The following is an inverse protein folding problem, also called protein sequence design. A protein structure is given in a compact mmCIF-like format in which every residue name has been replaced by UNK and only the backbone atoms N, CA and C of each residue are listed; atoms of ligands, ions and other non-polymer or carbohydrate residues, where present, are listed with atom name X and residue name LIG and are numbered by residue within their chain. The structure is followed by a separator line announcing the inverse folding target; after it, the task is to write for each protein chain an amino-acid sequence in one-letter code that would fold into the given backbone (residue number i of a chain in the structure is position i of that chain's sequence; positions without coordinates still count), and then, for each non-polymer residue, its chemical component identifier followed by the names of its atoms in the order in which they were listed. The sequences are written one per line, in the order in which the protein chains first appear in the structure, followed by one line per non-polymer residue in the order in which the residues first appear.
data_IF_114930163567
#
_entry.id   IF_114930163567
#
_cell.length_a   1.000
_cell.length_b   1.000
_cell.length_c   1.000
_cell.angle_alpha   90.00
_cell.angle_beta   90.00
_cell.angle_gamma   90.00
#
_symmetry.space_group_name_H-M   'P 1'
#
loop_
_entity.id
_entity.type
_entity.pdbx_description
1 polymer ?
#
# COMPACT_ATOMS: atom_id res chain seq x y z
N UNK A 1 25.16 13.86 8.08
CA UNK A 1 24.62 13.05 6.63
C UNK A 1 24.56 13.90 5.41
N UNK A 2 25.51 14.20 4.36
CA UNK A 2 25.12 15.09 3.96
C UNK A 2 24.17 15.39 3.06
N UNK A 3 24.05 14.35 2.19
CA UNK A 3 22.59 14.24 1.07
C UNK A 3 21.30 14.13 2.05
N UNK A 4 21.36 13.40 3.13
CA UNK A 4 20.17 13.80 3.58
C UNK A 4 20.03 15.30 4.33
N UNK A 5 20.89 16.14 4.97
CA UNK A 5 21.17 17.69 4.88
C UNK A 5 20.44 18.47 3.28
N UNK A 6 21.06 18.08 2.43
CA UNK A 6 20.48 18.46 0.76
C UNK A 6 19.10 17.86 0.60
N UNK A 7 18.66 17.07 0.65
CA UNK A 7 17.73 16.75 0.42
C UNK A 7 16.55 17.74 1.62
N UNK A 8 17.00 17.67 2.71
CA UNK A 8 15.75 18.32 3.77
C UNK A 8 15.92 20.03 3.27
N UNK A 9 16.94 20.72 2.98
CA UNK A 9 17.51 21.94 2.69
C UNK A 9 16.38 22.56 1.68
N UNK A 10 16.55 21.43 0.24
CA UNK A 10 15.70 21.62 -0.94
C UNK A 10 14.37 21.39 -0.69
N UNK A 11 13.71 20.04 0.06
CA UNK A 11 12.23 21.02 0.64
C UNK A 11 11.93 21.48 1.74
N UNK A 12 12.85 22.17 2.37
CA UNK A 12 12.15 23.23 3.43
C UNK A 12 11.80 24.61 2.11
N UNK A 13 12.82 24.56 0.87
CA UNK A 13 12.64 25.78 -0.05
C UNK A 13 11.74 25.94 -0.33
N UNK A 14 10.43 27.18 -0.86
CA UNK A 14 9.41 26.81 -1.51
C UNK A 14 9.50 27.80 -2.38
N UNK A 15 10.14 27.40 -3.79
CA UNK A 15 10.20 27.46 -5.10
C UNK A 15 8.54 28.61 -4.82
N UNK A 16 9.31 29.79 -5.98
CA UNK A 16 8.01 30.31 -6.30
C UNK A 16 7.34 29.88 -7.74
N UNK A 17 5.87 29.93 -7.37
CA UNK A 17 4.89 29.42 -8.56
C UNK A 17 5.43 29.99 -9.81
N UNK A 18 5.66 28.75 -11.10
CA UNK A 18 5.72 28.95 -12.38
C UNK A 18 4.45 28.31 -13.18
N UNK A 19 3.77 30.09 -13.83
CA UNK A 19 2.47 29.46 -14.54
C UNK A 19 3.01 29.55 -16.14
N UNK A 20 2.55 28.95 -16.86
CA UNK A 20 2.37 29.27 -18.55
C UNK A 20 1.13 29.94 -18.79
N UNK A 21 1.12 30.58 -20.27
CA UNK A 21 -0.21 30.73 -20.39
C UNK A 21 -1.59 29.33 -20.80
N UNK A 22 -1.01 28.30 -21.25
CA UNK A 22 -1.76 27.05 -20.80
C UNK A 22 -2.37 27.06 -19.17
N UNK A 23 -1.12 26.97 -18.32
CA UNK A 23 -1.96 26.74 -16.88
C UNK A 23 -2.74 27.68 -16.42
N UNK A 24 -2.87 28.68 -17.02
CA UNK A 24 -3.87 29.87 -16.61
C UNK A 24 -5.53 29.81 -17.05
N UNK A 25 -5.08 28.72 -18.58
CA UNK A 25 -6.63 28.29 -19.16
C UNK A 25 -7.02 27.40 -18.16
N UNK A 26 -6.13 26.21 -17.99
CA UNK A 26 -6.28 25.35 -17.45
C UNK A 26 -7.12 25.81 -16.10
N UNK A 27 -6.12 26.44 -14.80
CA UNK A 27 -6.98 26.76 -13.80
C UNK A 27 -8.12 27.64 -14.20
N UNK A 28 -8.57 28.76 -15.19
CA UNK A 28 -9.89 29.43 -15.36
C UNK A 28 -10.74 28.51 -15.58
N UNK A 29 -10.58 27.09 -16.37
CA UNK A 29 -11.56 26.47 -16.85
C UNK A 29 -11.94 25.18 -15.54
N UNK A 30 -10.96 25.02 -14.93
CA UNK A 30 -11.26 24.08 -13.83
C UNK A 30 -12.18 24.00 -13.11
N UNK A 31 -13.54 23.20 -13.41
CA UNK A 31 -14.57 22.71 -12.08
C UNK A 31 -14.22 21.81 -11.00
N UNK A 32 -12.90 21.06 -11.12
CA UNK A 32 -12.99 20.03 -9.90
C UNK A 32 -11.45 20.45 -9.39
N UNK A 33 -11.55 20.09 -8.28
CA UNK A 33 -9.88 19.92 -7.43
C UNK A 33 -9.22 18.87 -7.81
N UNK A 34 -8.08 19.58 -7.95
CA UNK A 34 -6.80 18.49 -8.87
C UNK A 34 -6.52 17.63 -7.50
N UNK A 35 -6.70 17.57 -6.44
CA UNK A 35 -6.73 17.19 -5.50
C UNK A 35 -7.48 15.77 -4.87
N UNK A 36 -8.61 16.56 -4.19
CA UNK A 36 -9.82 15.32 -3.50
C UNK A 36 -10.82 15.18 -4.85
N UNK A 37 -10.27 15.63 -6.27
CA UNK A 37 -11.52 15.58 -7.31
C UNK A 37 -12.74 15.71 -7.16
N UNK A 38 -13.37 17.00 -6.00
CA UNK A 38 -14.51 17.16 -6.12
C UNK A 38 -14.35 18.46 -5.89
N UNK A 39 -15.92 19.42 -6.81
CA UNK A 39 -16.63 20.28 -7.07
C UNK A 39 -15.52 21.30 -6.28
N UNK A 40 -15.07 22.44 -7.30
CA UNK A 40 -14.47 23.98 -6.32
C UNK A 40 -15.62 25.04 -5.86
N UNK A 41 -15.85 25.54 -5.26
CA UNK A 41 -16.64 26.70 -5.17
C UNK A 41 -15.50 27.51 -5.61
N UNK A 42 -16.56 28.99 -6.02
CA UNK A 42 -15.87 30.39 -6.48
C UNK A 42 -14.32 30.65 -5.72
N UNK A 43 -13.98 30.17 -4.73
CA UNK A 43 -12.79 30.23 -4.17
C UNK A 43 -12.09 29.05 -4.97
N UNK A 44 -11.36 29.15 -5.87
CA UNK A 44 -10.40 28.27 -5.59
C UNK A 44 -8.89 28.60 -5.66
N UNK A 45 -7.69 28.18 -5.29
CA UNK A 45 -6.53 28.58 -5.26
C UNK A 45 -5.58 27.90 -6.09
N UNK A 46 -4.55 27.97 -6.28
CA UNK A 46 -3.37 27.40 -7.07
C UNK A 46 -2.27 26.87 -6.48
N UNK A 47 -2.36 24.77 -6.59
CA UNK A 47 -1.17 24.48 -6.24
C UNK A 47 -0.27 24.05 -6.96
N UNK A 48 1.03 24.57 -6.68
CA UNK A 48 2.19 24.02 -7.17
C UNK A 48 3.05 23.39 -6.42
N UNK A 49 4.05 22.46 -7.46
CA UNK A 49 5.20 21.69 -6.91
C UNK A 49 6.06 22.87 -6.40
N UNK A 50 6.44 22.66 -4.78
CA UNK A 50 7.15 23.83 -4.11
C UNK A 50 8.46 23.68 -4.33
N UNK A 51 9.30 22.31 -4.64
CA UNK A 51 10.58 22.35 -5.28
C UNK A 51 11.57 23.01 -6.35
N UNK A 52 10.07 22.60 -7.75
CA UNK A 52 9.94 22.83 -8.95
C UNK A 52 9.22 24.64 -9.43
N UNK A 53 8.52 24.60 -8.62
CA UNK A 53 7.56 26.08 -8.95
C UNK A 53 6.27 25.67 -9.60
N UNK A 54 6.45 24.43 -10.62
CA UNK A 54 5.52 23.99 -11.58
C UNK A 54 4.17 23.93 -11.34
N UNK A 55 3.02 24.76 -11.42
CA UNK A 55 2.02 24.37 -11.45
C UNK A 55 1.27 22.68 -11.47
N UNK A 56 0.88 22.80 -10.79
CA UNK A 56 0.28 21.05 -10.42
C UNK A 56 -1.92 21.24 -10.81
N UNK A 57 -2.40 22.20 -10.53
CA UNK A 57 -3.53 22.30 -10.48
C UNK A 57 -4.70 23.26 -9.81
N UNK A 58 -5.82 23.29 -10.05
CA UNK A 58 -6.83 24.06 -9.44
C UNK A 58 -7.60 23.66 -7.65
N UNK A 59 -7.28 24.01 -6.61
CA UNK A 59 -7.44 23.42 -5.04
C UNK A 59 -8.20 24.15 -4.45
N UNK A 60 -8.94 23.44 -3.60
CA UNK A 60 -10.09 23.72 -2.66
C UNK A 60 -8.41 24.34 -1.93
N UNK A 61 -8.94 25.20 -0.65
CA UNK A 61 -7.80 26.01 -0.03
C UNK A 61 -7.16 25.41 0.85
N UNK A 62 -8.40 24.52 1.65
CA UNK A 62 -7.96 23.40 2.95
C UNK A 62 -7.18 21.78 2.16
N UNK A 63 -7.39 21.93 1.05
CA UNK A 63 -7.30 20.74 0.44
C UNK A 63 -5.21 21.27 -0.01
N UNK A 64 -4.84 22.70 -0.54
CA UNK A 64 -4.00 22.82 -1.16
C UNK A 64 -2.73 23.00 0.64
N UNK A 65 -3.95 23.51 1.74
CA UNK A 65 -2.89 24.07 2.85
C UNK A 65 -2.02 22.84 3.41
N UNK A 66 -3.37 21.53 2.97
CA UNK A 66 -3.13 20.22 3.98
C UNK A 66 -2.14 19.33 2.77
N UNK A 67 -2.02 19.66 1.60
CA UNK A 67 -1.37 18.95 0.56
C UNK A 67 -0.27 19.41 0.39
N UNK A 68 0.99 19.35 1.73
CA UNK A 68 2.30 19.14 1.82
C UNK A 68 3.16 18.57 1.66
N UNK A 69 4.53 18.33 1.90
CA UNK A 69 5.42 17.72 1.79
C UNK A 69 5.45 17.17 3.26
N UNK A 70 5.00 16.04 4.09
CA UNK A 70 5.14 16.31 5.63
C UNK A 70 6.49 16.26 6.51
N UNK A 71 7.73 16.58 4.90
CA UNK A 71 8.73 16.32 5.92
C UNK A 71 9.20 15.04 6.24
N UNK A 72 8.86 13.74 5.23
CA UNK A 72 9.20 12.59 5.42
C UNK A 72 9.69 12.32 4.19
N UNK A 73 10.87 11.14 4.37
CA UNK A 73 11.26 10.84 3.19
C UNK A 73 11.02 9.48 3.01
N UNK A 74 10.36 8.25 2.15
CA UNK A 74 10.39 7.28 2.17
C UNK A 74 11.59 7.08 0.98
N UNK A 75 12.74 6.01 1.78
CA UNK A 75 13.75 5.08 1.30
C UNK A 75 13.18 3.61 1.05
N UNK A 76 13.09 3.27 -0.36
CA UNK A 76 12.47 2.43 -0.88
C UNK A 76 13.87 1.33 -1.17
N UNK A 77 13.42 0.22 -0.55
CA UNK A 77 14.60 -1.31 -0.60
C UNK A 77 13.33 -2.33 -1.20
N UNK A 78 14.16 -2.97 -2.06
CA UNK A 78 13.44 -4.58 -2.21
C UNK A 78 13.65 -5.80 -1.17
N UNK A 79 13.21 -6.15 -0.22
CA UNK A 79 13.22 -7.17 0.40
C UNK A 79 14.26 -6.77 1.52
N UNK A 80 13.98 -5.46 2.17
CA UNK A 80 15.19 -4.66 2.97
C UNK A 80 14.99 -5.73 4.40
N UNK A 81 13.57 -6.42 4.59
CA UNK A 81 13.29 -7.22 5.83
C UNK A 81 14.62 -8.52 5.98
N UNK A 82 14.59 -9.17 4.85
CA UNK A 82 15.16 -9.99 4.56
C UNK A 82 16.56 -9.95 4.86
N UNK A 83 17.64 -8.96 4.21
CA UNK A 83 18.50 -9.19 4.00
C UNK A 83 18.89 -8.03 4.74
N UNK A 84 18.77 -6.64 3.78
CA UNK A 84 19.47 -5.03 4.54
C UNK A 84 19.27 -4.10 5.48
N UNK A 85 18.23 -4.91 6.58
CA UNK A 85 17.60 -4.39 7.44
C UNK A 85 18.67 -4.35 8.95
N UNK A 86 19.06 -5.55 9.08
CA UNK A 86 20.44 -5.91 10.45
C UNK A 86 21.50 -5.13 10.06
N UNK A 87 22.00 -5.12 8.41
CA UNK A 87 23.26 -4.05 8.39
C UNK A 87 22.90 -2.68 8.80
N UNK A 88 22.25 -2.01 8.66
CA UNK A 88 21.88 -1.04 8.18
C UNK A 88 21.84 -0.66 9.85
N UNK A 89 20.52 -1.12 11.04
CA UNK A 89 20.68 -1.34 12.15
C UNK A 89 21.81 -0.97 12.87
N UNK A 90 22.62 -1.91 12.59
CA UNK A 90 24.19 -1.87 13.28
C UNK A 90 25.09 -0.90 12.85
N UNK A 91 24.82 -0.40 11.32
CA UNK A 91 25.18 0.96 10.98
C UNK A 91 24.78 2.28 11.69
N UNK A 92 23.58 2.39 12.16
CA UNK A 92 22.65 3.24 12.58
C UNK A 92 22.91 3.30 13.97
N UNK A 93 23.13 2.22 15.00
CA UNK A 93 23.92 2.25 16.40
C UNK A 93 25.00 3.07 16.70
N UNK A 94 26.21 3.25 15.29
CA UNK A 94 27.03 4.20 15.58
C UNK A 94 26.99 6.19 14.80
N UNK A 95 25.78 6.32 14.41
CA UNK A 95 25.20 7.51 14.45
C UNK A 95 24.48 7.97 15.51
N UNK A 96 25.13 8.95 16.27
CA UNK A 96 25.23 9.61 17.09
C UNK A 96 24.26 10.86 16.81
N UNK A 97 22.95 11.04 17.71
CA UNK A 97 22.30 12.68 17.36
C UNK A 97 20.84 12.26 16.41
N UNK A 98 20.60 11.09 16.16
CA UNK A 98 19.16 10.96 15.79
C UNK A 98 18.58 9.58 15.94
N UNK A 99 17.11 10.54 16.12
CA UNK A 99 15.89 9.29 16.83
C UNK A 99 15.67 8.77 15.94
N UNK A 100 15.70 6.91 16.61
CA UNK A 100 15.68 5.79 15.78
C UNK A 100 14.33 5.57 16.17
N UNK A 101 13.23 5.43 15.23
CA UNK A 101 11.84 4.67 15.40
C UNK A 101 11.93 3.15 15.02
N UNK A 102 11.15 2.06 15.54
CA UNK A 102 10.51 1.33 15.25
C UNK A 102 9.42 0.79 14.62
N UNK A 103 9.31 0.00 13.67
CA UNK A 103 8.10 -0.96 13.91
C UNK A 103 8.59 -2.35 13.80
N UNK A 104 8.54 -3.50 14.97
CA UNK A 104 9.17 -4.76 15.02
C UNK A 104 7.91 -5.70 14.49
N UNK A 105 8.69 -6.48 13.80
CA UNK A 105 7.25 -7.32 12.69
C UNK A 105 7.37 -8.65 14.12
N UNK A 106 8.48 -9.06 14.69
CA UNK A 106 8.71 -10.21 15.61
C UNK A 106 10.55 -9.48 16.46
N UNK A 107 11.10 -10.80 17.28
CA UNK A 107 12.28 -10.39 17.80
C UNK A 107 13.07 -10.03 16.76
N UNK A 108 13.45 -10.71 15.44
CA UNK A 108 14.50 -10.92 14.40
C UNK A 108 14.30 -9.66 13.39
N UNK A 109 13.16 -9.48 13.13
CA UNK A 109 12.48 -8.71 11.85
C UNK A 109 11.74 -7.45 12.34
N UNK A 110 11.96 -6.52 11.48
CA UNK A 110 11.30 -5.21 11.35
C UNK A 110 10.48 -4.77 9.86
N UNK A 111 9.16 -4.49 10.62
CA UNK A 111 8.33 -3.68 9.23
C UNK A 111 8.98 -3.13 8.32
N UNK A 112 9.44 -1.72 9.70
CA UNK A 112 10.03 -0.78 8.92
C UNK A 112 11.04 0.21 10.05
N UNK A 113 11.71 0.94 10.00
CA UNK A 113 12.51 1.55 10.72
C UNK A 113 12.79 3.37 10.19
N UNK A 114 12.55 3.95 11.03
CA UNK A 114 12.55 5.29 10.76
C UNK A 114 13.91 6.06 11.40
N UNK A 115 15.37 6.85 10.37
CA UNK A 115 16.19 7.76 11.21
C UNK A 115 16.13 9.17 11.22
N UNK A 116 15.32 9.62 11.77
CA UNK A 116 15.22 11.32 12.42
C UNK A 116 13.53 11.34 10.91
N UNK A 117 13.65 12.08 9.66
CA UNK A 117 12.57 12.13 8.86
C UNK A 117 12.90 11.29 7.69
N UNK A 118 13.83 10.19 7.75
CA UNK A 118 13.67 8.96 6.95
C UNK A 118 13.15 7.42 7.02
N UNK A 119 12.17 7.47 5.93
CA UNK A 119 11.42 5.99 6.40
C UNK A 119 11.70 5.04 5.64
N UNK A 120 12.47 3.90 6.25
CA UNK A 120 12.89 2.59 4.92
C UNK A 120 11.76 1.82 5.01
N UNK A 121 11.29 1.49 3.76
CA UNK A 121 10.14 0.61 3.19
C UNK A 121 10.55 -0.46 2.56
N UNK A 122 10.13 -1.35 2.41
CA UNK A 122 10.29 -2.94 1.76
C UNK A 122 9.04 -2.91 0.94
N UNK A 123 9.58 -2.77 -0.34
CA UNK A 123 9.00 -2.67 -1.27
C UNK A 123 8.46 -4.31 -1.60
N UNK A 124 9.04 -5.39 -1.16
CA UNK A 124 8.59 -6.24 -1.19
C UNK A 124 6.93 -6.78 -0.23
N UNK A 125 7.20 -5.73 0.79
CA UNK A 125 5.58 -5.97 1.62
C UNK A 125 4.18 -5.35 0.85
N UNK A 126 4.60 -4.81 -0.71
CA UNK A 126 3.74 -4.42 -1.37
C UNK A 126 3.85 -5.36 -2.44
N UNK A 127 4.66 -5.67 -2.66
CA UNK A 127 5.02 -6.74 -4.48
C UNK A 127 5.68 -7.71 -3.86
N UNK A 128 4.57 -9.08 -3.50
CA UNK A 128 5.07 -10.18 -3.50
C UNK A 128 5.78 -11.05 -4.33
N UNK A 129 6.68 -10.30 -5.25
CA UNK A 129 7.36 -11.06 -6.20
C UNK A 129 8.89 -10.61 -6.06
N UNK A 130 9.77 -12.18 -6.82
CA UNK A 130 11.16 -11.43 -6.70
C UNK A 130 11.09 -10.03 -8.04
N UNK A 131 12.27 -9.26 -7.33
CA UNK A 131 12.97 -8.71 -8.58
C UNK A 131 13.37 -8.78 -9.92
N UNK A 132 13.55 -10.34 -9.61
CA UNK A 132 13.79 -10.87 -11.33
C UNK A 132 11.99 -10.59 -11.75
N UNK A 133 11.19 -11.16 -11.47
CA UNK A 133 9.77 -11.35 -11.67
C UNK A 133 9.48 -10.24 -12.22
N UNK A 134 9.38 -8.73 -11.50
CA UNK A 134 9.37 -7.47 -11.25
C UNK A 134 9.63 -6.98 -12.77
N UNK A 135 11.05 -7.32 -13.27
CA UNK A 135 11.90 -6.51 -13.99
C UNK A 135 12.01 -7.50 -15.45
N UNK A 136 11.29 -8.74 -15.43
CA UNK A 136 10.94 -9.78 -16.59
C UNK A 136 10.92 -9.10 -17.84
N UNK A 137 10.10 -8.00 -17.59
CA UNK A 137 9.45 -7.18 -18.87
C UNK A 137 9.89 -5.87 -19.16
N UNK A 138 11.24 -5.30 -18.00
CA UNK A 138 11.78 -4.44 -18.02
C UNK A 138 13.26 -4.40 -18.67
N UNK A 139 13.69 -3.28 -19.24
CA UNK A 139 15.74 -2.91 -19.66
C UNK A 139 15.84 -3.24 -18.56
N UNK A 140 17.48 -4.11 -18.84
CA UNK A 140 18.33 -4.58 -17.97
C UNK A 140 18.81 -2.90 -16.97
N UNK A 141 18.44 -2.92 -15.74
CA UNK A 141 19.17 -2.06 -14.24
C UNK A 141 18.83 -2.55 -13.34
N UNK A 142 18.63 -2.89 -12.43
CA UNK A 142 17.88 -3.42 -11.53
C UNK A 142 17.30 -2.74 -10.31
N UNK A 143 18.29 -1.82 -10.30
CA UNK A 143 17.56 -0.09 -9.71
C UNK A 143 17.13 0.61 -9.71
N UNK A 144 16.87 1.31 -11.55
CA UNK A 144 15.94 1.96 -12.12
C UNK A 144 15.12 1.32 -12.32
N UNK A 145 14.92 0.10 -12.71
CA UNK A 145 13.45 -1.00 -12.69
C UNK A 145 12.52 -0.98 -11.34
N UNK A 146 13.55 -1.12 -10.25
CA UNK A 146 12.55 -1.35 -8.60
C UNK A 146 11.84 0.23 -8.81
N UNK A 147 12.56 1.57 -9.10
CA UNK A 147 12.12 3.02 -8.91
C UNK A 147 10.95 2.79 -9.66
N UNK A 148 11.00 2.63 -11.00
CA UNK A 148 9.72 2.47 -12.48
C UNK A 148 8.53 1.91 -12.01
N UNK A 149 8.85 0.51 -11.72
CA UNK A 149 7.64 -0.42 -11.07
C UNK A 149 7.33 0.38 -9.46
N UNK A 150 7.90 0.65 -8.86
CA UNK A 150 7.01 1.07 -7.79
C UNK A 150 6.43 2.67 -7.48
N UNK A 151 7.33 3.70 -9.00
CA UNK A 151 7.03 4.74 -9.16
C UNK A 151 5.17 4.38 -9.81
N UNK A 152 5.14 3.50 -10.63
CA UNK A 152 3.59 3.23 -11.91
C UNK A 152 2.90 2.75 -10.46
N UNK A 153 3.61 2.14 -9.03
CA UNK A 153 2.66 1.01 -8.22
C UNK A 153 2.27 2.61 -7.28
N UNK A 154 2.66 3.21 -7.02
CA UNK A 154 2.71 4.54 -6.44
C UNK A 154 1.04 5.87 -6.94
N UNK A 155 1.66 5.31 -8.37
CA UNK A 155 0.75 6.32 -8.93
C UNK A 155 -0.85 5.87 -9.12
N UNK A 156 -0.91 4.25 -9.56
CA UNK A 156 -1.89 3.45 -9.33
C UNK A 156 -2.53 3.82 -8.01
N UNK A 157 -2.17 3.54 -7.19
CA UNK A 157 -2.50 3.48 -5.74
C UNK A 157 -3.18 5.24 -5.44
N UNK A 158 -2.25 6.34 -5.82
CA UNK A 158 -2.42 7.87 -6.06
C UNK A 158 -4.13 7.69 -7.03
N UNK A 159 -4.14 7.30 -7.84
CA UNK A 159 -4.83 7.63 -8.87
C UNK A 159 -6.68 6.63 -8.21
N UNK A 160 -6.36 5.31 -7.57
CA UNK A 160 -7.15 4.54 -7.45
C UNK A 160 -8.11 4.95 -5.97
N UNK A 161 -6.97 5.18 -4.96
CA UNK A 161 -7.58 4.95 -3.60
C UNK A 161 -7.33 6.31 -2.82
N UNK A 162 -6.35 7.62 -3.38
CA UNK A 162 -5.96 8.48 -3.37
C UNK A 162 -5.36 8.41 -2.29
N UNK A 163 -4.50 7.69 -2.06
CA UNK A 163 -3.40 7.09 -0.67
C UNK A 163 -2.12 6.85 -1.60
N UNK A 164 -1.17 7.28 -1.32
CA UNK A 164 0.31 7.06 -1.58
C UNK A 164 0.90 5.98 -0.65
N UNK A 165 1.13 4.63 -1.68
CA UNK A 165 1.72 3.65 -1.31
C UNK A 165 3.25 3.91 -0.19
N UNK A 166 4.22 4.83 -1.01
CA UNK A 166 5.13 5.04 0.27
C UNK A 166 5.15 5.67 1.12
N UNK A 167 3.89 6.40 1.66
CA UNK A 167 3.47 6.98 2.94
C UNK A 167 3.23 5.72 3.79
N UNK A 168 3.05 4.24 3.57
CA UNK A 168 2.25 2.95 4.00
C UNK A 168 3.83 2.09 4.18
N UNK A 169 3.37 1.17 4.85
CA UNK A 169 4.69 0.09 5.03
C UNK A 169 4.16 -1.40 4.23
N UNK A 170 2.84 -1.48 3.66
CA UNK A 170 2.56 -2.77 3.55
C UNK A 170 1.03 -3.25 2.74
N UNK A 171 1.43 -3.75 2.05
CA UNK A 171 -0.07 -4.09 1.36
C UNK A 171 -1.31 -4.25 2.23
N UNK A 172 -1.68 -5.23 2.77
CA UNK A 172 -2.57 -5.14 4.53
C UNK A 172 -2.75 -3.97 4.36
N UNK A 173 -1.61 -3.24 5.27
CA UNK A 173 -1.91 -1.85 5.64
C UNK A 173 -2.43 -0.67 4.79
N UNK A 174 -1.95 -0.59 3.37
CA UNK A 174 -2.65 0.28 2.24
C UNK A 174 -4.37 -0.38 2.08
N UNK A 175 -4.88 -1.39 2.35
CA UNK A 175 -5.75 -2.28 1.88
C UNK A 175 -6.94 -1.71 3.36
N UNK A 176 -6.17 -1.73 4.15
CA UNK A 176 -6.98 -1.19 5.39
C UNK A 176 -7.03 0.05 5.50
N UNK A 177 -5.87 1.28 5.39
CA UNK A 177 -6.26 2.37 5.31
C UNK A 177 -7.30 3.25 3.95
N UNK A 178 -7.06 2.37 2.57
CA UNK A 178 -8.07 2.57 1.74
C UNK A 178 -9.60 1.94 2.01
N UNK A 179 -9.52 1.12 2.96
CA UNK A 179 -10.81 0.36 3.32
C UNK A 179 -12.02 1.28 4.26
N UNK A 180 -10.57 2.07 4.83
CA UNK A 180 -11.41 3.09 6.20
C UNK A 180 -11.78 4.57 5.71
N UNK A 181 -10.89 4.68 4.19
CA UNK A 181 -11.23 6.41 3.28
C UNK A 181 -12.23 6.14 3.07
N UNK A 182 -12.67 4.58 2.47
CA UNK A 182 -13.42 4.77 1.10
C UNK A 182 -14.78 4.51 2.21
N UNK A 183 -14.89 3.84 3.49
CA UNK A 183 -16.38 3.71 3.93
C UNK A 183 -16.52 5.10 4.96
N UNK A 184 -15.70 5.68 5.04
CA UNK A 184 -15.69 6.78 6.24
C UNK A 184 -16.01 6.44 7.68
N UNK A 185 -15.34 5.54 8.32
CA UNK A 185 -15.74 4.57 9.07
C UNK A 185 -14.38 5.03 10.12
N UNK A 186 -14.39 5.58 11.39
CA UNK A 186 -13.84 5.54 12.60
C UNK A 186 -13.69 4.57 13.57
N UNK A 187 -12.43 4.18 13.40
CA UNK A 187 -11.89 3.00 14.45
C UNK A 187 -11.73 3.49 16.02
N UNK A 188 -12.70 2.86 16.81
CA UNK A 188 -12.42 3.35 17.77
C UNK A 188 -11.29 2.62 18.61
N UNK A 189 -10.64 3.12 19.83
CA UNK A 189 -9.82 2.24 20.03
C UNK A 189 -9.96 1.36 21.18
N UNK A 190 -10.00 -0.15 21.13
CA UNK A 190 -10.07 -1.32 22.75
C UNK A 190 -9.43 -0.69 23.58
N UNK A 191 -10.41 -0.05 24.39
CA UNK A 191 -9.12 0.54 25.58
C UNK A 191 -10.04 -0.99 26.68
N UNK A 192 -10.67 -1.82 26.71
CA UNK A 192 -10.87 -3.09 27.49
C UNK A 192 -10.13 -4.19 26.93
N UNK A 193 -9.75 -4.87 27.79
CA UNK A 193 -8.79 -6.30 27.75
C UNK A 193 -10.11 -6.99 27.20
N UNK A 194 -10.89 -7.54 27.91
CA UNK A 194 -12.15 -8.90 27.75
C UNK A 194 -12.54 -8.46 26.52
N UNK A 195 -12.85 -6.97 25.95
CA UNK A 195 -13.39 -7.20 24.39
C UNK A 195 -12.19 -7.82 23.27
N UNK A 196 -10.67 -7.55 23.36
CA UNK A 196 -9.48 -7.82 22.80
C UNK A 196 -9.77 -9.28 22.77
N UNK A 197 -9.58 -9.74 23.99
CA UNK A 197 -9.45 -11.28 24.07
C UNK A 197 -10.76 -12.22 23.71
N UNK A 198 -11.79 -11.59 23.82
CA UNK A 198 -13.18 -12.00 22.92
C UNK A 198 -12.67 -12.12 21.78
N UNK A 199 -12.05 -11.00 20.80
CA UNK A 199 -12.47 -10.92 19.54
C UNK A 199 -11.22 -12.00 18.80
N UNK A 200 -10.21 -12.36 19.68
CA UNK A 200 -8.99 -12.77 19.60
C UNK A 200 -9.25 -14.62 19.76
N UNK A 201 -9.86 -14.91 20.85
CA UNK A 201 -11.06 -15.81 20.89
C UNK A 201 -11.81 -16.55 20.05
N UNK A 202 -12.41 -15.58 18.96
CA UNK A 202 -13.21 -15.68 17.98
C UNK A 202 -12.28 -15.81 16.49
N UNK A 203 -10.89 -15.33 16.70
CA UNK A 203 -10.54 -15.95 15.08
C UNK A 203 -10.15 -17.00 14.56
N UNK A 204 -10.67 -17.19 13.47
CA UNK A 204 -10.22 -18.57 12.92
C UNK A 204 -9.58 -18.34 11.75
N UNK A 205 -8.78 -19.29 10.85
CA UNK A 205 -8.29 -19.17 9.77
C UNK A 205 -9.05 -20.22 8.68
N UNK A 206 -8.41 -20.26 7.81
CA UNK A 206 -9.11 -21.05 6.41
C UNK A 206 -9.63 -22.61 6.64
N UNK A 207 -10.75 -23.23 6.80
CA UNK A 207 -10.98 -24.39 6.73
C UNK A 207 -10.04 -25.43 5.84
N UNK A 208 -8.99 -26.00 6.13
CA UNK A 208 -8.35 -27.86 5.72
C UNK A 208 -8.70 -28.86 6.39
N UNK A 209 -9.17 -29.74 5.91
CA UNK A 209 -9.94 -30.99 6.34
C UNK A 209 -9.62 -31.20 5.14
N UNK A 210 -9.29 -32.83 5.46
CA UNK A 210 -9.41 -34.30 4.71
C UNK A 210 -10.22 -34.67 5.52
N UNK A 211 -11.14 -35.29 4.64
CA UNK A 211 -12.68 -35.89 4.62
C UNK A 211 -12.46 -37.50 4.47
N UNK A 212 -11.51 -37.31 3.25
CA UNK A 212 -11.30 -38.98 3.01
C UNK A 212 -9.49 -38.96 2.45
N UNK A 213 -9.12 -39.72 3.07
CA UNK A 213 -7.16 -39.98 3.33
C UNK A 213 -6.91 -39.92 1.99
N UNK A 214 -7.60 -40.71 0.99
CA UNK A 214 -6.70 -41.46 -0.34
C UNK A 214 -7.63 -41.69 -1.08
N UNK A 215 -8.29 -40.95 -2.24
CA UNK A 215 -9.12 -41.68 -3.48
C UNK A 215 -8.22 -41.34 -4.61
N UNK A 216 -8.30 -42.48 -5.47
CA UNK A 216 -8.09 -42.30 -6.67
C UNK A 216 -9.35 -42.84 -7.63
N UNK A 217 -8.92 -42.10 -8.88
CA UNK A 217 -9.44 -41.93 -10.18
C UNK A 217 -9.09 -43.27 -11.24
N UNK A 218 -10.41 -44.11 -11.80
CA UNK A 218 -9.84 -44.82 -12.68
C UNK A 218 -10.79 -44.42 -14.41
N UNK A 219 -9.50 -43.82 -14.53
CA UNK A 219 -10.18 -43.05 -16.31
C UNK A 219 -8.79 -43.27 -16.59
N UNK A 220 -9.36 -43.06 -18.34
CA UNK A 220 -7.76 -43.97 -19.52
C UNK A 220 -7.10 -42.77 -19.21
N UNK A 221 -7.19 -41.61 -18.67
CA UNK A 221 -5.61 -40.41 -18.55
C UNK A 221 -4.89 -40.69 -17.77
N UNK A 222 -5.37 -41.77 -16.64
CA UNK A 222 -3.86 -42.60 -15.54
C UNK A 222 -3.35 -43.16 -15.99
N UNK A 223 -2.21 -43.35 -15.72
CA UNK A 223 -1.68 -44.81 -15.53
C UNK A 223 -1.54 -45.95 -15.29
N UNK A 224 -2.77 -46.15 -14.51
CA UNK A 224 -3.37 -47.41 -13.81
C UNK A 224 -4.29 -47.52 -13.90
N UNK A 225 -4.88 -47.37 -15.36
CA UNK A 225 -6.78 -47.32 -15.80
C UNK A 225 -6.90 -48.84 -15.95
N UNK A 226 -7.58 -49.12 -15.31
CA UNK A 226 -8.36 -50.54 -15.50
C UNK A 226 -9.95 -50.68 -16.02
N UNK A 227 -9.47 -51.48 -17.39
CA UNK A 227 -10.65 -50.87 -18.28
C UNK A 227 -11.86 -52.06 -17.55
N UNK A 228 -11.77 -53.13 -16.21
CA UNK A 228 -12.64 -54.17 -15.98
C UNK A 228 -13.59 -53.04 -14.53
N UNK A 229 -13.34 -51.98 -14.31
CA UNK A 229 -13.86 -51.05 -13.22
C UNK A 229 -14.39 -49.90 -13.54
N UNK A 230 -15.17 -49.77 -13.30
CA UNK A 230 -16.05 -48.32 -13.98
C UNK A 230 -15.33 -47.29 -13.51
N UNK A 231 -15.70 -46.33 -15.04
CA UNK A 231 -14.80 -44.82 -14.99
C UNK A 231 -15.31 -44.36 -13.83
N UNK A 232 -14.45 -43.57 -13.40
CA UNK A 232 -14.91 -42.20 -12.57
C UNK A 232 -13.38 -41.14 -12.40
N UNK A 233 -13.77 -40.18 -12.09
CA UNK A 233 -13.16 -38.91 -11.99
C UNK A 233 -13.06 -38.19 -10.46
N UNK A 234 -11.63 -37.66 -10.53
CA UNK A 234 -11.39 -36.79 -8.80
C UNK A 234 -11.53 -34.98 -9.55
N UNK A 235 -12.49 -34.56 -8.95
CA UNK A 235 -13.12 -33.21 -9.39
C UNK A 235 -11.89 -32.17 -8.12
N UNK A 236 -11.72 -31.20 -8.61
CA UNK A 236 -10.60 -30.29 -7.67
C UNK A 236 -11.47 -29.03 -8.72
N UNK A 237 -11.42 -28.35 -6.88
CA UNK A 237 -12.94 -26.81 -7.08
C UNK A 237 -11.93 -26.07 -6.49
N UNK A 238 -11.89 -25.14 -7.40
CA UNK A 238 -11.46 -24.27 -6.25
C UNK A 238 -12.11 -22.69 -6.75
N UNK A 239 -11.81 -21.63 -5.33
CA UNK A 239 -13.43 -20.73 -5.74
C UNK A 239 -12.51 -19.27 -5.72
N UNK A 240 -12.86 -18.24 -7.11
CA UNK A 240 -11.53 -17.45 -7.19
C UNK A 240 -12.43 -16.38 -6.08
N UNK A 241 -11.09 -15.78 -5.24
CA UNK A 241 -11.45 -14.91 -4.36
C UNK A 241 -12.30 -15.04 -3.45
N UNK A 242 -12.20 -16.01 -2.29
CA UNK A 242 -13.72 -16.38 -1.31
C UNK A 242 -13.35 -15.71 -0.57
N UNK A 243 -12.12 -14.88 0.49
CA UNK A 243 -12.22 -13.97 1.16
C UNK A 243 -13.12 -12.26 0.45
N UNK A 244 -12.56 -12.26 -0.83
CA UNK A 244 -13.02 -11.36 -0.91
C UNK A 244 -14.77 -11.20 -1.22
N UNK A 245 -15.05 -11.94 -1.76
CA UNK A 245 -16.23 -12.08 -1.85
C UNK A 245 -17.68 -12.07 -0.48
N UNK A 246 -17.05 -12.97 0.09
CA UNK A 246 -17.43 -12.54 1.77
C UNK A 246 -17.39 -11.49 2.16
N UNK A 247 -16.06 -10.48 2.12
CA UNK A 247 -16.18 -8.98 2.42
C UNK A 247 -17.69 -8.15 1.68
N UNK A 248 -17.72 -8.68 0.69
CA UNK A 248 -19.11 -8.06 -0.08
C UNK A 248 -20.52 -8.44 0.55
N UNK A 249 -20.56 -9.12 1.51
CA UNK A 249 -21.90 -9.50 1.57
C UNK A 249 -22.55 -8.81 3.18
N UNK A 250 -21.35 -8.68 3.82
CA UNK A 250 -21.66 -7.90 5.29
C UNK A 250 -20.52 -8.01 6.56
N UNK A 251 -19.99 -6.87 6.70
CA UNK A 251 -19.13 -6.75 7.98
C UNK A 251 -19.68 -5.98 9.38
N UNK A 252 -19.40 -6.59 10.11
CA UNK A 252 -19.84 -5.57 12.06
C UNK A 252 -18.36 -4.61 11.92
N UNK A 253 -18.66 -3.47 12.04
CA UNK A 253 -17.54 -2.60 13.19
C UNK A 253 -18.60 -1.51 14.17
N UNK A 254 -18.20 -2.35 15.13
CA UNK A 254 -18.73 -1.35 16.28
C UNK A 254 -20.19 -1.72 16.58
N UNK A 255 -20.97 -1.16 16.63
CA UNK A 255 -22.59 -1.48 16.80
C UNK A 255 -22.72 -1.64 15.38
N UNK A 256 -22.38 -1.11 14.28
CA UNK A 256 -22.98 -1.33 12.92
C UNK A 256 -22.56 -2.25 11.96
N UNK A 257 -23.62 -2.47 11.20
CA UNK A 257 -23.08 -3.81 9.84
C UNK A 257 -23.18 -2.45 8.62
N UNK A 258 -21.62 -2.96 8.71
CA UNK A 258 -21.49 -2.28 7.11
C UNK A 258 -21.57 -3.37 5.96
N UNK A 259 -22.52 -3.20 4.94
CA UNK A 259 -22.36 -3.46 3.37
C UNK A 259 -21.44 -3.08 2.88
N UNK A 260 -20.26 -3.08 2.38
CA UNK A 260 -19.17 -3.05 1.22
C UNK A 260 -20.27 -3.10 -0.02
N UNK A 261 -21.22 -1.94 -0.75
CA UNK A 261 -21.36 -1.81 -2.07
C UNK A 261 -20.29 -1.50 -2.91
N UNK A 262 -20.02 -2.81 -4.01
CA UNK A 262 -19.38 -2.48 -5.23
C UNK A 262 -19.44 -1.19 -5.64
N UNK A 263 -18.74 -0.25 -6.03
CA UNK A 263 -18.77 0.81 -7.22
C UNK A 263 -18.22 -0.45 -8.08
N UNK A 264 -19.71 -0.81 -9.20
CA UNK A 264 -19.34 -1.05 -10.81
C UNK A 264 -19.51 0.35 -11.66
#
# INVERSE_FOLDING_TARGET
MKEQEEIEQRFKHCEPMIMSGSDWQSFKKATLCHICKKELADIRVRDHYHVTGKFRGAAHNDCNINYKFTGRIPMVFHNLRGYDSHLIMQAIRKVEGKQLNCIANNMEKYISFSLGCMDFIDSLQFMSSSLQKLVENLAKEDVLALADVFENFREICLNYYGLDAAHLYTSPGLASQTALKMTGVKLELLTDVDMHLFIEKGLRGGISMISHRHAKANNKYVPNYDPNQSINHVMYLDADGPCHRHFQLKFSVGSTILKLRTLT
#
